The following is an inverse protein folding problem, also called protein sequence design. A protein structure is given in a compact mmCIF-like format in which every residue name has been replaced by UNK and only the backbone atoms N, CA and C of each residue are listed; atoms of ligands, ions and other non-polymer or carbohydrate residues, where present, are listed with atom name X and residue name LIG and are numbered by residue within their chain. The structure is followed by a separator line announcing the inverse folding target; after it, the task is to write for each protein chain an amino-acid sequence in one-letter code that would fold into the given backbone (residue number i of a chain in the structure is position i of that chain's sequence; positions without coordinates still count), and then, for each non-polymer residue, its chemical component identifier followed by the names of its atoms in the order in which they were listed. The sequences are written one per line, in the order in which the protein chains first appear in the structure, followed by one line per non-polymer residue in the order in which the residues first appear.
data_IF_777612650274
#
_entry.id   IF_777612650274
#
_cell.length_a   1.000
_cell.length_b   1.000
_cell.length_c   1.000
_cell.angle_alpha   90.00
_cell.angle_beta   90.00
_cell.angle_gamma   90.00
#
_symmetry.space_group_name_H-M   'P 1'
#
loop_
_entity.id
_entity.type
_entity.pdbx_description
1 polymer ?
#
# COMPACT_ATOMS: atom_id res chain seq x y z
N UNK A 1 -17.92 3.27 -20.76
CA UNK A 1 -17.44 3.43 -19.54
C UNK A 1 -15.64 3.12 -19.34
N UNK A 2 -15.13 3.84 -19.25
CA UNK A 2 -13.68 3.52 -18.81
C UNK A 2 -13.12 2.78 -16.89
N UNK A 3 -13.02 1.91 -17.24
CA UNK A 3 -12.77 1.24 -15.78
C UNK A 3 -11.22 1.04 -15.35
N UNK A 4 -10.72 0.83 -14.38
CA UNK A 4 -9.64 0.95 -14.29
C UNK A 4 -9.27 -0.41 -12.67
N UNK A 5 -8.12 -1.06 -12.66
CA UNK A 5 -7.69 -1.01 -10.78
C UNK A 5 -6.96 -0.75 -10.42
N UNK A 6 -6.43 -0.02 -9.37
CA UNK A 6 -5.25 -0.23 -8.47
C UNK A 6 -4.96 -0.94 -7.97
N UNK A 7 -4.60 -2.07 -8.06
CA UNK A 7 -3.76 -3.18 -6.79
C UNK A 7 -2.99 -2.63 -6.22
N UNK A 8 -2.72 -3.33 -4.70
CA UNK A 8 -1.89 -3.24 -3.66
C UNK A 8 -2.27 -3.50 -2.59
N UNK A 9 -1.13 -4.06 -1.65
CA UNK A 9 -0.84 -4.27 -0.50
C UNK A 9 -1.71 -3.16 1.24
N UNK A 10 -1.65 -1.62 0.69
CA UNK A 10 -2.01 -1.28 1.24
C UNK A 10 -1.98 -1.22 2.68
N UNK A 11 -0.51 -1.52 2.95
CA UNK A 11 -0.40 -2.29 4.75
C UNK A 11 0.50 -1.08 5.28
N UNK A 12 0.27 0.20 6.16
CA UNK A 12 -0.93 0.85 5.56
C UNK A 12 -0.80 1.60 3.86
N UNK A 13 -1.99 2.05 3.62
CA UNK A 13 -2.42 3.18 2.71
C UNK A 13 -1.59 4.50 3.48
N UNK A 14 -0.89 4.65 2.38
CA UNK A 14 0.04 5.99 2.92
C UNK A 14 -0.17 7.43 1.51
N UNK A 15 0.08 8.46 1.93
CA UNK A 15 -0.51 9.99 1.28
C UNK A 15 0.13 9.63 -0.54
N UNK A 16 1.17 8.98 -0.72
CA UNK A 16 1.40 8.56 -1.73
C UNK A 16 0.57 7.50 -2.99
N UNK A 17 0.01 6.67 -1.94
CA UNK A 17 -1.49 5.94 -2.61
C UNK A 17 -2.36 6.48 -2.78
N UNK A 18 -2.70 7.67 -2.00
CA UNK A 18 -3.69 8.74 -2.53
C UNK A 18 -3.51 10.01 -3.45
N UNK A 19 -2.30 10.02 -3.41
CA UNK A 19 -1.59 10.91 -4.95
C UNK A 19 -2.39 10.41 -6.00
N UNK A 20 -1.85 9.08 -5.99
CA UNK A 20 -2.01 7.79 -7.13
C UNK A 20 -3.58 8.01 -7.39
N UNK A 21 -4.40 7.77 -6.73
CA UNK A 21 -5.56 7.51 -6.00
C UNK A 21 -6.70 8.15 -6.83
N UNK A 22 -6.28 9.85 -6.42
CA UNK A 22 -7.05 11.24 -6.13
C UNK A 22 -6.74 11.31 -8.28
N UNK A 23 -5.52 11.27 -8.54
CA UNK A 23 -5.12 11.29 -9.83
C UNK A 23 -5.80 10.36 -11.08
N UNK A 24 -5.49 8.66 -10.57
CA UNK A 24 -6.41 8.03 -11.63
C UNK A 24 -7.86 8.19 -11.60
N UNK A 25 -8.52 8.36 -10.34
CA UNK A 25 -9.70 8.56 -10.26
C UNK A 25 -10.44 9.59 -11.06
N UNK A 26 -9.79 10.69 -11.83
CA UNK A 26 -9.83 12.08 -12.45
C UNK A 26 -9.87 11.39 -13.81
N UNK A 27 -9.45 9.95 -14.42
CA UNK A 27 -8.85 9.75 -15.94
C UNK A 27 -9.77 8.44 -16.32
N UNK A 28 -10.41 8.11 -14.98
CA UNK A 28 -11.51 6.89 -15.24
C UNK A 28 -12.55 6.82 -14.90
N UNK A 29 -13.62 6.47 -15.34
CA UNK A 29 -15.07 6.52 -15.06
C UNK A 29 -15.85 5.71 -13.40
N UNK A 30 -15.00 4.39 -13.44
CA UNK A 30 -14.22 4.05 -12.17
C UNK A 30 -13.47 3.46 -12.06
N UNK A 31 -12.91 3.82 -10.65
CA UNK A 31 -12.00 2.70 -10.15
C UNK A 31 -12.03 2.06 -9.11
N UNK A 32 -11.36 0.97 -9.57
CA UNK A 32 -11.50 -0.36 -8.30
C UNK A 32 -10.22 -0.56 -7.48
N UNK A 33 -9.87 0.43 -6.47
CA UNK A 33 -8.71 -0.92 -5.48
C UNK A 33 -9.14 -1.94 -4.91
N UNK A 34 -7.91 -2.46 -5.33
CA UNK A 34 -7.65 -4.11 -5.20
C UNK A 34 -6.92 -4.72 -4.10
N UNK A 35 -7.37 -4.41 -3.21
CA UNK A 35 -6.67 -4.79 -1.78
C UNK A 35 -6.16 -6.17 -2.06
N UNK A 36 -5.02 -6.72 -2.34
CA UNK A 36 -4.25 -7.90 -2.70
C UNK A 36 -3.99 -8.36 -0.85
N UNK A 37 -4.76 -9.65 -0.86
CA UNK A 37 -4.48 -10.57 0.02
C UNK A 37 -3.62 -11.75 -0.19
N UNK A 38 -2.06 -11.70 0.38
CA UNK A 38 -1.26 -13.12 -0.07
C UNK A 38 -1.02 -13.38 1.39
N UNK A 39 -1.65 -14.79 1.04
CA UNK A 39 -1.30 -15.49 1.87
C UNK A 39 0.36 -16.16 3.03
N UNK A 40 1.25 -15.43 1.65
CA UNK A 40 2.84 -16.03 2.37
C UNK A 40 3.31 -15.01 2.63
N UNK A 41 2.15 -13.62 3.43
CA UNK A 41 2.73 -12.26 3.52
C UNK A 41 1.96 -12.19 4.88
N UNK A 42 2.94 -11.63 5.85
CA UNK A 42 2.39 -11.24 7.49
C UNK A 42 2.20 -9.76 7.21
N UNK A 43 1.39 -9.10 7.06
CA UNK A 43 0.72 -7.89 7.00
C UNK A 43 0.51 -7.34 8.25
N UNK A 44 0.55 -6.17 8.85
CA UNK A 44 0.57 -5.39 9.79
C UNK A 44 -0.49 -5.28 9.94
N UNK A 45 -1.53 -4.98 9.41
CA UNK A 45 -2.59 -4.78 9.12
C UNK A 45 -3.67 -5.43 8.56
N UNK A 46 -4.64 -6.23 9.03
CA UNK A 46 -5.53 -7.46 8.62
C UNK A 46 -6.31 -6.89 7.77
N UNK A 47 -6.88 -7.70 6.67
CA UNK A 47 -7.60 -7.09 5.61
C UNK A 47 -8.95 -6.25 5.26
N UNK A 48 -9.69 -6.08 6.84
CA UNK A 48 -10.71 -5.44 7.03
C UNK A 48 -10.00 -4.01 7.45
N UNK A 49 -9.51 -4.03 8.39
CA UNK A 49 -8.53 -2.66 9.02
C UNK A 49 -7.69 -1.79 7.85
N UNK A 50 -7.11 -3.09 6.63
CA UNK A 50 -7.07 -2.60 5.64
C UNK A 50 -7.95 -1.43 4.52
N UNK A 51 -9.16 -2.23 4.24
CA UNK A 51 -9.89 -1.84 3.99
C UNK A 51 -10.93 -0.15 4.82
N UNK A 52 -10.83 -0.44 5.97
CA UNK A 52 -11.61 0.50 6.99
C UNK A 52 -10.74 1.78 6.39
N UNK A 53 -9.39 1.57 7.10
CA UNK A 53 -8.41 2.99 6.54
C UNK A 53 -8.38 3.46 5.39
N UNK A 54 -8.43 2.66 4.02
CA UNK A 54 -8.63 3.02 2.31
C UNK A 54 -10.35 3.92 2.30
N UNK A 55 -11.05 3.06 2.88
CA UNK A 55 -12.70 3.60 2.78
C UNK A 55 -12.63 5.10 3.17
N UNK A 56 -12.18 5.46 4.50
CA UNK A 56 -12.04 6.92 4.99
C UNK A 56 -11.50 7.75 4.05
N UNK A 57 -10.03 7.22 3.67
CA UNK A 57 -9.12 7.71 2.59
C UNK A 57 -9.97 8.37 1.60
N UNK A 58 -10.71 7.72 1.06
CA UNK A 58 -11.33 7.85 -0.57
C UNK A 58 -12.59 8.41 -0.19
N UNK A 59 -13.61 8.35 1.12
CA UNK A 59 -14.92 8.70 0.91
C UNK A 59 -15.36 10.13 0.47
N UNK A 60 -14.53 10.93 -0.31
CA UNK A 60 -14.80 12.12 -0.91
C UNK A 60 -14.51 11.61 -2.57
N UNK A 61 -14.39 10.56 -2.71
CA UNK A 61 -14.43 10.09 -4.15
C UNK A 61 -15.41 9.09 -5.02
N UNK A 62 -16.90 9.51 -5.71
CA UNK A 62 -17.42 9.02 -5.66
C UNK A 62 -17.71 7.39 -6.49
N UNK A 63 -16.45 7.62 -7.77
CA UNK A 63 -16.13 7.17 -8.80
C UNK A 63 -15.39 5.82 -8.31
N UNK A 64 -14.67 5.88 -6.68
CA UNK A 64 -13.87 4.88 -6.29
C UNK A 64 -14.96 3.66 -5.65
N UNK A 65 -14.23 1.94 -6.08
CA UNK A 65 -14.87 1.06 -4.97
C UNK A 65 -13.20 0.65 -4.17
N UNK A 66 -13.42 -0.30 -3.47
CA UNK A 66 -12.96 -0.73 -2.74
C UNK A 66 -13.14 -2.07 -2.75
N UNK A 67 -12.47 -3.28 -3.30
CA UNK A 67 -12.47 -4.33 -3.10
C UNK A 67 -10.93 -5.13 -2.13
N UNK A 68 -11.43 -6.65 -2.06
CA UNK A 68 -10.27 -7.95 -1.95
C UNK A 68 -10.05 -8.82 -2.96
N UNK A 69 -8.73 -8.89 -2.96
CA UNK A 69 -8.47 -10.08 -3.88
C UNK A 69 -7.28 -10.88 -3.70
N UNK A 70 -7.31 -12.28 -4.30
CA UNK A 70 -6.15 -13.20 -4.03
C UNK A 70 -6.49 -14.08 -5.83
N UNK A 71 -4.81 -13.92 -5.93
CA UNK A 71 -4.50 -14.41 -7.16
C UNK A 71 -4.01 -13.49 -8.16
N UNK A 72 -3.99 -13.95 -9.26
CA UNK A 72 -3.78 -12.60 -10.68
C UNK A 72 -4.40 -11.08 -10.43
N UNK A 73 -3.36 -10.31 -10.56
CA UNK A 73 -4.35 -8.93 -10.60
C UNK A 73 -4.98 -8.78 -12.05
N UNK A 74 -4.52 -9.60 -13.42
CA UNK A 74 -4.96 -9.41 -14.63
C UNK A 74 -6.85 -10.26 -14.55
N UNK A 75 -6.40 -11.34 -14.02
CA UNK A 75 -7.97 -12.07 -13.34
C UNK A 75 -8.26 -11.08 -12.86
N UNK A 76 -8.36 -10.23 -11.66
CA UNK A 76 -9.03 -9.53 -10.74
C UNK A 76 -9.54 -7.95 -12.01
N UNK A 77 -8.76 -7.73 -12.88
CA UNK A 77 -9.50 -6.75 -14.01
C UNK A 77 -10.33 -7.34 -14.58
N UNK A 78 -10.08 -8.38 -15.44
CA UNK A 78 -10.78 -9.15 -16.40
C UNK A 78 -12.75 -9.25 -15.54
N UNK A 79 -12.35 -9.71 -14.63
CA UNK A 79 -13.60 -10.14 -12.99
C UNK A 79 -14.43 -8.92 -13.46
N UNK A 80 -13.79 -7.86 -13.26
CA UNK A 80 -14.52 -6.46 -13.14
C UNK A 80 -15.00 -5.29 -14.49
N UNK A 81 -14.48 -6.43 -15.59
CA UNK A 81 -14.23 -5.38 -17.10
C UNK A 81 -13.70 -4.45 -17.19
N UNK A 82 -12.79 -4.69 -16.39
CA UNK A 82 -11.24 -3.33 -16.24
C UNK A 82 -10.25 -3.95 -17.61
N UNK A 83 -9.99 -2.80 -18.08
CA UNK A 83 -8.97 -3.21 -19.30
C UNK A 83 -7.62 -2.82 -18.97
N UNK A 84 -7.39 -1.37 -17.57
CA UNK A 84 -6.81 -0.60 -17.37
C UNK A 84 -5.82 -1.38 -15.63
N UNK A 85 -4.84 -0.88 -15.81
CA UNK A 85 -4.36 -1.65 -14.52
C UNK A 85 -3.29 -0.09 -13.70
N UNK A 86 -3.86 0.32 -13.36
CA UNK A 86 -3.06 1.51 -12.71
C UNK A 86 -1.84 1.13 -11.43
N UNK A 87 -0.58 1.65 -12.01
CA UNK A 87 0.50 1.43 -11.32
C UNK A 87 1.05 2.55 -10.81
N UNK A 88 1.51 2.87 -9.49
CA UNK A 88 2.53 4.38 -9.09
C UNK A 88 4.04 4.07 -9.33
N UNK A 89 4.44 4.94 -10.07
CA UNK A 89 5.87 4.93 -10.17
C UNK A 89 6.67 6.15 -9.26
N UNK A 90 7.70 5.46 -8.27
CA UNK A 90 8.18 6.41 -7.01
C UNK A 90 9.82 6.71 -7.81
N UNK A 91 10.49 5.76 -7.57
CA UNK A 91 11.80 5.72 -8.32
C UNK A 91 12.09 4.73 -9.81
N UNK A 92 13.31 5.08 -10.00
CA UNK A 92 14.21 4.66 -10.84
C UNK A 92 13.98 2.97 -10.55
N UNK A 93 14.36 2.61 -9.54
CA UNK A 93 14.31 1.17 -9.02
C UNK A 93 13.00 0.10 -9.11
N UNK A 94 12.14 1.41 -9.01
CA UNK A 94 10.81 0.70 -9.00
C UNK A 94 10.21 0.09 -10.63
N UNK A 95 11.03 1.00 -11.53
CA UNK A 95 10.58 0.85 -12.68
C UNK A 95 10.82 -0.61 -13.40
N UNK A 96 11.77 -1.04 -13.43
CA UNK A 96 12.62 -2.09 -13.99
C UNK A 96 11.82 -3.36 -13.08
N UNK A 97 10.69 -3.47 -12.44
CA UNK A 97 10.57 -4.39 -11.48
C UNK A 97 8.99 -4.19 -11.69
N UNK A 98 8.27 -3.14 -11.64
CA UNK A 98 6.93 -2.72 -12.99
C UNK A 98 6.78 -2.73 -14.07
N UNK A 99 8.17 -2.88 -14.90
CA UNK A 99 8.16 -2.79 -16.43
C UNK A 99 7.81 -4.40 -16.55
N UNK A 100 8.46 -5.57 -16.28
CA UNK A 100 8.64 -6.67 -16.22
C UNK A 100 7.32 -7.10 -15.76
N UNK A 101 6.60 -6.93 -14.37
CA UNK A 101 5.25 -7.28 -14.32
C UNK A 101 4.05 -6.41 -15.48
N UNK A 102 4.55 -5.56 -15.56
CA UNK A 102 3.34 -5.20 -17.00
C UNK A 102 3.47 -5.94 -17.84
N UNK A 103 4.80 -6.22 -18.41
CA UNK A 103 5.18 -7.27 -19.64
C UNK A 103 4.23 -8.72 -19.25
N UNK A 104 4.61 -9.38 -18.52
CA UNK A 104 4.02 -10.53 -17.90
C UNK A 104 2.31 -10.33 -17.74
N UNK A 105 1.64 -9.46 -17.21
CA UNK A 105 0.24 -9.11 -17.18
C UNK A 105 -0.16 -9.46 -18.78
N UNK A 106 0.25 -8.35 -19.99
CA UNK A 106 0.02 -8.25 -21.40
C UNK A 106 -0.07 -9.86 -21.58
N UNK A 107 1.00 -10.36 -21.17
CA UNK A 107 1.38 -11.79 -21.81
C UNK A 107 0.27 -12.81 -21.89
N UNK A 108 -0.45 -12.79 -19.91
CA UNK A 108 -1.41 -13.58 -19.39
C UNK A 108 -2.78 -13.04 -20.53
N UNK A 109 -3.44 -11.77 -20.23
CA UNK A 109 -4.23 -11.21 -20.82
C UNK A 109 -4.02 -9.34 -21.38
N UNK A 110 -3.06 -10.04 -22.99
CA UNK A 110 -3.41 -9.24 -23.88
C UNK A 110 -4.37 -7.87 -24.19
N UNK A 111 -5.59 -8.56 -23.20
CA UNK A 111 -6.63 -7.10 -23.28
C UNK A 111 -6.55 -5.94 -22.07
N UNK A 112 -5.41 -6.52 -21.33
CA UNK A 112 -4.96 -5.55 -20.10
C UNK A 112 -3.94 -4.77 -20.34
N UNK A 113 -4.04 -3.49 -19.85
CA UNK A 113 -3.08 -2.24 -20.27
C UNK A 113 -2.60 -2.09 -18.78
N UNK A 114 -1.35 -1.78 -18.72
CA UNK A 114 -0.96 -0.68 -17.65
C UNK A 114 -0.60 0.59 -17.46
N UNK A 115 -1.23 1.07 -17.05
CA UNK A 115 -0.71 2.27 -16.98
C UNK A 115 -0.21 2.79 -15.33
N UNK A 116 1.41 3.70 -15.94
CA UNK A 116 1.90 4.33 -15.04
C UNK A 116 1.43 5.18 -14.96
N UNK A 117 1.30 6.08 -13.30
CA UNK A 117 1.35 7.19 -13.01
C UNK A 117 2.79 7.43 -12.31
N UNK A 118 3.16 8.40 -12.14
CA UNK A 118 4.53 8.97 -11.48
C UNK A 118 4.06 9.50 -10.28
N UNK A 119 4.44 9.10 -9.01
CA UNK A 119 4.00 9.85 -8.31
C UNK A 119 4.88 11.60 -7.56
N UNK A 120 3.86 11.63 -6.86
CA UNK A 120 4.44 13.27 -6.60
C UNK A 120 5.79 13.30 -5.98
N UNK A 121 6.73 14.24 -6.10
CA UNK A 121 7.82 14.83 -5.56
C UNK A 121 7.99 14.70 -4.25
N UNK A 122 6.78 14.99 -3.46
CA UNK A 122 7.03 15.01 -2.20
C UNK A 122 6.39 13.44 -1.88
N UNK A 123 6.63 12.62 -2.25
CA UNK A 123 6.25 11.17 -2.08
C UNK A 123 7.00 10.21 -2.62
N UNK A 124 8.17 10.69 -3.46
CA UNK A 124 8.66 9.82 -4.13
C UNK A 124 9.56 8.62 -3.22
N UNK A 125 10.09 9.16 -2.22
CA UNK A 125 10.48 7.84 -1.03
C UNK A 125 9.39 7.70 -0.19
N UNK A 126 8.34 7.95 0.03
CA UNK A 126 7.48 7.10 1.05
C UNK A 126 7.37 5.77 0.50
N UNK A 127 6.90 4.60 1.29
CA UNK A 127 6.43 3.44 1.16
C UNK A 127 5.72 3.26 2.66
N UNK A 128 4.95 2.50 2.29
CA UNK A 128 4.10 1.56 3.84
C UNK A 128 5.33 1.26 4.21
N UNK A 129 6.45 0.41 3.95
CA UNK A 129 7.50 -0.45 4.47
C UNK A 129 8.38 0.62 5.29
N UNK A 130 8.37 2.15 5.08
CA UNK A 130 9.29 2.96 5.81
C UNK A 130 8.66 3.70 6.60
N UNK A 131 7.19 4.39 6.20
CA UNK A 131 6.01 4.40 7.53
C UNK A 131 6.01 3.30 8.60
N UNK A 132 6.11 1.83 8.36
CA UNK A 132 6.45 1.15 9.31
C UNK A 132 7.26 1.56 10.47
N UNK A 133 8.28 1.39 9.32
CA UNK A 133 9.64 1.24 10.33
C UNK A 133 10.01 2.88 11.47
N UNK A 134 9.67 3.76 10.89
CA UNK A 134 9.81 5.18 11.82
C UNK A 134 8.60 5.00 12.76
N UNK A 135 7.47 4.17 12.26
CA UNK A 135 6.28 4.50 13.38
C UNK A 135 6.99 3.29 14.48
N UNK A 136 7.54 2.01 14.39
CA UNK A 136 8.32 1.08 15.32
C UNK A 136 9.26 1.71 16.30
N UNK A 137 10.06 3.06 15.67
CA UNK A 137 10.35 3.46 16.51
C UNK A 137 10.01 4.96 17.15
N UNK A 138 8.74 4.45 17.06
CA UNK A 138 7.89 5.99 18.03
C UNK A 138 8.03 7.35 17.26
N UNK A 139 8.34 7.50 15.99
CA UNK A 139 8.81 8.42 15.03
C UNK A 139 7.31 8.85 14.55
N UNK A 140 7.38 10.61 14.68
CA UNK A 140 6.19 11.10 13.75
C UNK A 140 6.14 10.84 12.17
N UNK A 141 5.18 10.17 11.92
CA UNK A 141 4.17 9.37 10.64
C UNK A 141 3.00 10.43 9.95
N UNK A 142 3.01 11.77 10.49
CA UNK A 142 1.47 12.66 10.20
C UNK A 142 1.92 12.83 8.55
N UNK A 143 2.57 13.24 8.76
CA UNK A 143 3.47 13.73 6.95
C UNK A 143 3.38 12.65 6.12
N UNK A 144 2.84 11.25 6.38
CA UNK A 144 3.12 10.06 5.10
C UNK A 144 1.62 9.10 5.17
N UNK A 145 0.69 9.93 6.45
CA UNK A 145 -0.76 8.80 6.19
C UNK A 145 -1.10 9.61 6.71
N UNK A 146 -2.85 9.45 6.66
CA UNK A 146 -4.09 9.98 7.03
C UNK A 146 -4.12 10.34 8.64
N UNK A 147 -4.92 11.07 9.37
CA UNK A 147 -4.58 10.96 10.87
C UNK A 147 -5.62 9.40 10.98
N UNK A 148 -6.24 9.05 10.71
CA UNK A 148 -6.98 7.04 11.15
C UNK A 148 -5.76 6.14 10.79
N UNK A 149 -4.99 6.58 9.77
CA UNK A 149 -3.84 5.03 9.84
C UNK A 149 -2.57 5.56 10.86
N UNK A 150 -2.75 7.12 10.69
CA UNK A 150 -1.62 7.41 12.35
C UNK A 150 -1.91 7.18 13.47
N UNK A 151 -3.22 6.87 14.02
CA UNK A 151 -3.64 6.74 14.81
C UNK A 151 -3.33 5.24 15.16
N UNK A 152 -4.15 4.44 13.97
CA UNK A 152 -4.11 2.88 14.11
C UNK A 152 -2.85 2.47 14.11
N UNK A 153 -1.68 2.90 13.82
CA UNK A 153 -0.25 2.72 13.65
C UNK A 153 0.15 2.87 15.25
N UNK A 154 -0.33 3.91 16.03
CA UNK A 154 0.59 4.24 17.14
C UNK A 154 -0.38 2.87 18.20
N UNK A 155 -1.46 2.67 17.82
CA UNK A 155 -2.04 1.33 18.93
C UNK A 155 -1.33 0.26 18.98
N UNK A 156 -1.32 -0.13 17.62
CA UNK A 156 -0.40 -1.39 17.32
C UNK A 156 0.90 -1.64 17.21
N UNK A 157 1.76 -0.91 17.63
CA UNK A 157 3.11 -0.39 17.86
C UNK A 157 2.93 0.05 19.65
N UNK A 158 2.40 0.68 20.63
CA UNK A 158 2.14 0.91 21.81
C UNK A 158 2.16 -0.86 22.02
N UNK A 159 1.01 -1.86 21.88
CA UNK A 159 0.52 -3.04 22.40
C UNK A 159 1.88 -3.92 21.68
N UNK A 160 2.58 -3.99 20.64
CA UNK A 160 3.67 -4.47 20.47
C UNK A 160 4.86 -3.86 21.63
N UNK A 161 5.02 -3.25 22.37
CA UNK A 161 6.42 -2.70 23.23
C UNK A 161 6.25 -2.93 24.36
N UNK A 162 4.31 -3.14 24.94
CA UNK A 162 3.86 -3.89 26.16
C UNK A 162 3.96 -5.27 26.25
N UNK A 163 4.52 -6.18 25.18
CA UNK A 163 4.52 -7.19 24.90
C UNK A 163 5.99 -8.03 24.77
N UNK A 164 7.11 -6.94 25.15
CA UNK A 164 8.09 -7.08 24.90
C UNK A 164 8.62 -7.61 26.39
N UNK A 165 9.30 -8.44 26.67
CA UNK A 165 9.62 -8.58 27.99
C UNK A 165 11.13 -7.45 28.08
N UNK A 166 11.15 -7.34 29.31
CA UNK A 166 12.50 -6.36 30.12
C UNK A 166 13.50 -6.86 29.23
N UNK A 167 14.23 -5.77 28.76
CA UNK A 167 15.62 -6.53 28.16
C UNK A 167 16.50 -6.39 29.40
N UNK A 168 16.90 -7.87 29.62
CA UNK A 168 17.68 -8.15 30.52
C UNK A 168 18.57 -7.32 30.80
N UNK A 169 18.85 -6.55 32.21
CA UNK A 169 20.18 -6.08 32.73
C UNK A 169 21.62 -6.71 32.24
N UNK A 170 22.54 -6.22 31.08
CA UNK A 170 23.83 -6.48 31.11
C UNK A 170 24.61 -6.40 32.19
N UNK A 171 24.65 -7.14 33.28
CA UNK A 171 25.28 -6.73 34.47
C UNK A 171 27.05 -6.91 33.92
N UNK A 172 27.53 -5.64 33.87
CA UNK A 172 28.81 -5.47 33.47
C UNK A 172 30.11 -6.73 33.38
N UNK A 173 30.00 -7.26 32.91
CA UNK A 173 31.76 -7.71 32.96
C UNK A 173 32.65 -7.53 32.69
N UNK A 174 33.19 -6.89 33.49
CA UNK A 174 34.57 -6.27 33.82
C UNK A 174 35.65 -7.44 32.95
N UNK A 175 36.23 -6.83 32.20
CA UNK A 175 37.15 -7.31 31.64
C UNK A 175 37.91 -6.84 32.22
N UNK A 176 38.74 -7.51 33.01
CA UNK A 176 40.26 -7.78 33.58
C UNK A 176 41.53 -7.99 32.60
N UNK A 177 42.07 -7.15 32.46
CA UNK A 177 43.57 -6.99 31.52
C UNK A 177 44.53 -8.23 31.78
#
# INVERSE_FOLDING_TARGET
MVKAVYPGSFDPVTLGHLDIIRRASGLVDELIIGILVNKNKHPLFSKQERYEMLADAVKDLPNVRIETFDGLVVDFAAAHDARIIIRGLRAVTDYEIEMQTAQTNRTIRPEVETMFLITSLEYAFLSSTVVKEIASFEGDISHYVTPLVAEKMRQRFATKIQAKPPVGNIAGGIIKC
#
